data_IF_566309293194
#
_entry.id   IF_566309293194
#
_cell.length_a   1.000
_cell.length_b   1.000
_cell.length_c   1.000
_cell.angle_alpha   90.00
_cell.angle_beta   90.00
_cell.angle_gamma   90.00
#
_symmetry.space_group_name_H-M   'P 1'
#
loop_
_entity.id
_entity.type
_entity.pdbx_description
1 polymer ?
#
# COMPACT_ATOMS: atom_id res chain seq x y z
N UNK A 1 12.31 -1.83 -7.54
CA UNK A 1 11.13 -2.07 -7.75
C UNK A 1 10.58 -1.85 -6.42
N UNK A 2 9.07 -1.33 -6.43
CA UNK A 2 8.54 -1.39 -5.41
C UNK A 2 7.13 -2.15 -5.23
N UNK A 3 7.02 -2.30 -4.22
CA UNK A 3 5.31 -3.25 -4.12
C UNK A 3 4.28 -2.78 -3.41
N UNK A 4 3.11 -2.70 -3.91
CA UNK A 4 1.90 -2.22 -2.74
C UNK A 4 0.85 -3.86 -3.26
N UNK A 5 0.80 -3.95 -1.61
CA UNK A 5 0.26 -5.35 -1.25
C UNK A 5 -1.15 -4.87 -0.57
N UNK A 6 -2.32 -5.55 -1.23
CA UNK A 6 -3.36 -5.83 -1.00
C UNK A 6 -4.03 -6.71 -0.39
N UNK A 7 -4.48 -6.66 0.69
CA UNK A 7 -4.70 -7.78 1.52
C UNK A 7 -6.10 -7.74 1.51
N UNK A 8 -6.52 -8.64 0.97
CA UNK A 8 -8.21 -9.26 0.79
C UNK A 8 -8.87 -10.37 1.76
N UNK A 9 -9.98 -10.85 1.78
CA UNK A 9 -10.12 -11.88 2.83
C UNK A 9 -9.86 -13.54 2.11
N UNK A 10 -9.89 -13.42 0.47
CA UNK A 10 -9.64 -14.39 -0.06
C UNK A 10 -7.66 -14.81 0.15
N UNK A 11 -6.43 -13.94 0.49
CA UNK A 11 -5.57 -13.24 0.62
C UNK A 11 -4.48 -12.55 0.15
N UNK A 12 -3.90 -11.90 -0.79
CA UNK A 12 -3.00 -10.80 -0.94
C UNK A 12 -2.53 -10.57 -2.57
N UNK A 13 -3.17 -9.36 -3.22
CA UNK A 13 -3.12 -8.56 -4.45
C UNK A 13 -2.05 -8.21 -4.48
N UNK A 14 -0.58 -8.78 -4.92
CA UNK A 14 0.48 -7.14 -4.99
C UNK A 14 0.79 -6.91 -6.87
N UNK A 15 0.69 -5.54 -6.57
CA UNK A 15 1.25 -4.78 -7.64
C UNK A 15 2.51 -3.88 -7.70
N UNK A 16 3.73 -4.36 -8.31
CA UNK A 16 4.76 -3.97 -8.81
C UNK A 16 4.58 -2.60 -9.24
N UNK A 17 5.73 -1.97 -8.89
CA UNK A 17 5.98 -0.62 -9.72
C UNK A 17 6.84 0.28 -9.98
N UNK A 18 7.52 0.35 -10.80
CA UNK A 18 9.39 1.01 -10.82
C UNK A 18 8.61 2.72 -10.34
N UNK A 19 9.45 2.58 -8.70
CA UNK A 19 9.58 4.05 -8.42
C UNK A 19 10.71 5.22 -9.47
N UNK A 20 11.18 4.50 -10.28
CA UNK A 20 12.13 5.59 -11.80
C UNK A 20 10.98 6.19 -12.25
N UNK A 21 9.71 5.26 -12.83
CA UNK A 21 8.87 5.48 -14.06
C UNK A 21 7.80 5.87 -13.42
N UNK A 22 7.95 7.44 -13.99
CA UNK A 22 6.87 8.76 -13.78
C UNK A 22 5.09 8.31 -13.88
N UNK A 23 4.86 7.00 -14.95
CA UNK A 23 3.76 6.95 -14.80
C UNK A 23 3.06 5.62 -14.15
N UNK A 24 4.64 4.99 -13.91
CA UNK A 24 4.20 3.59 -12.80
C UNK A 24 4.05 4.36 -11.21
N UNK A 25 4.54 5.15 -11.22
CA UNK A 25 4.66 5.96 -9.64
C UNK A 25 3.03 7.08 -9.84
N UNK A 26 2.67 7.55 -10.60
CA UNK A 26 1.28 8.16 -10.60
C UNK A 26 0.00 7.04 -10.75
N UNK A 27 0.31 6.02 -11.35
CA UNK A 27 -0.34 4.75 -11.04
C UNK A 27 -0.91 4.24 -9.84
N UNK A 28 0.81 4.06 -9.20
CA UNK A 28 1.16 3.69 -7.84
C UNK A 28 0.12 4.72 -6.91
N UNK A 29 0.27 5.86 -6.83
CA UNK A 29 -0.04 6.90 -6.21
C UNK A 29 -1.35 6.98 -6.23
N UNK A 30 -2.14 6.94 -7.49
CA UNK A 30 -4.20 6.65 -7.89
C UNK A 30 -4.56 5.63 -6.95
N UNK A 31 -3.85 4.28 -6.87
CA UNK A 31 -4.14 3.44 -6.45
C UNK A 31 -4.35 3.76 -4.79
N UNK A 32 -3.05 4.16 -4.31
CA UNK A 32 -3.24 4.43 -2.98
C UNK A 32 -4.19 5.45 -2.49
N UNK A 33 -4.45 6.26 -2.91
CA UNK A 33 -5.66 7.29 -2.97
C UNK A 33 -7.18 6.34 -2.82
N UNK A 34 -7.33 5.46 -4.05
CA UNK A 34 -8.39 5.28 -4.17
C UNK A 34 -8.98 3.35 -3.12
N UNK A 35 -7.98 3.15 -2.51
CA UNK A 35 -7.68 2.04 -1.22
C UNK A 35 -8.52 3.21 -0.04
N UNK A 36 -7.06 4.04 0.20
CA UNK A 36 -7.49 4.90 1.29
C UNK A 36 -8.70 5.16 1.80
N UNK A 37 -9.30 5.52 -0.04
CA UNK A 37 -10.61 6.59 -0.07
C UNK A 37 -11.65 5.54 0.52
N UNK A 38 -11.77 4.27 0.07
CA UNK A 38 -12.28 2.94 0.23
C UNK A 38 -11.95 2.56 1.47
N UNK A 39 -11.24 2.58 2.73
CA UNK A 39 -11.56 2.70 3.80
C UNK A 39 -10.14 1.72 4.29
N UNK A 40 -9.59 1.55 3.15
CA UNK A 40 -8.45 0.39 3.66
C UNK A 40 -7.12 1.15 4.35
N UNK A 41 -6.50 0.96 5.49
CA UNK A 41 -5.30 1.33 5.79
C UNK A 41 -3.95 1.36 5.16
N UNK A 42 -3.46 2.26 4.71
CA UNK A 42 -1.95 1.98 4.49
C UNK A 42 -0.91 1.89 5.06
N UNK A 43 -0.01 0.94 5.18
CA UNK A 43 0.92 1.32 6.31
C UNK A 43 2.58 0.29 5.47
N UNK A 44 3.85 1.12 5.54
CA UNK A 44 5.00 0.62 5.17
C UNK A 44 5.66 -0.76 5.91
N UNK A 45 6.19 -1.62 5.01
CA UNK A 45 6.52 -2.43 5.81
C UNK A 45 8.25 -2.22 6.34
N UNK A 46 8.42 -1.57 7.56
CA UNK A 46 9.89 -1.16 7.82
C UNK A 46 11.10 -2.23 8.47
N UNK A 47 10.35 -2.84 8.70
CA UNK A 47 11.30 -4.45 8.95
C UNK A 47 10.57 -5.76 9.57
N UNK A 48 10.96 -6.61 9.74
CA UNK A 48 10.57 -8.01 10.07
C UNK A 48 9.34 -7.43 11.22
N UNK A 49 7.78 -7.93 10.52
CA UNK A 49 7.15 -7.75 11.58
C UNK A 49 6.62 -6.35 12.13
N UNK A 50 7.33 -5.58 11.87
CA UNK A 50 7.04 -3.90 12.03
C UNK A 50 6.41 -3.26 10.99
N UNK A 51 5.04 -2.75 11.08
CA UNK A 51 4.54 -1.96 10.43
C UNK A 51 3.97 -0.63 10.36
N UNK A 52 4.05 0.82 9.74
CA UNK A 52 4.45 1.94 10.48
C UNK A 52 3.08 2.24 9.60
N UNK A 53 1.89 2.58 10.44
CA UNK A 53 0.52 3.98 9.52
C UNK A 53 1.00 4.80 8.52
N UNK A 54 0.81 5.20 7.22
CA UNK A 54 1.02 6.23 6.49
C UNK A 54 -0.09 7.05 6.32
N UNK A 55 -0.47 8.06 6.32
CA UNK A 55 -1.42 8.75 5.44
C UNK A 55 -1.30 9.42 4.22
N UNK A 56 0.13 9.54 3.65
CA UNK A 56 0.47 10.04 2.62
C UNK A 56 1.16 9.26 1.70
N UNK A 57 1.11 8.72 0.80
CA UNK A 57 2.27 8.12 -0.84
C UNK A 57 3.65 8.39 -0.42
N UNK A 58 4.29 7.44 -0.21
CA UNK A 58 5.43 7.54 -0.01
C UNK A 58 6.02 6.66 -0.92
N UNK A 59 6.66 7.58 -1.95
CA UNK A 59 7.36 6.58 -3.50
C UNK A 59 8.82 5.98 -3.02
N UNK A 60 9.39 6.61 -2.02
CA UNK A 60 10.51 5.88 -1.64
C UNK A 60 10.33 4.00 -0.46
N UNK A 61 9.33 4.20 -0.15
CA UNK A 61 8.45 3.10 0.65
C UNK A 61 9.02 1.52 -0.69
N UNK A 62 9.79 0.68 -0.27
CA UNK A 62 9.70 -0.80 -1.03
C UNK A 62 8.82 -1.39 -0.79
N UNK A 63 8.06 -1.50 0.41
CA UNK A 63 6.51 -2.27 0.40
C UNK A 63 5.60 -1.58 1.49
N UNK A 64 4.65 -1.09 0.69
CA UNK A 64 3.22 -0.97 1.14
C UNK A 64 2.23 -1.77 1.42
N UNK A 65 1.89 -1.95 2.02
CA UNK A 65 0.23 -2.61 2.79
C UNK A 65 -0.57 -1.94 2.81
N UNK A 66 -1.88 -2.76 2.17
CA UNK A 66 -3.34 -1.99 2.56
C UNK A 66 -3.73 -3.12 3.11
N UNK A 67 -4.77 -2.69 4.15
CA UNK A 67 -5.79 -3.90 4.95
C UNK A 67 -6.56 -3.09 5.34
N UNK A 68 -8.28 -3.67 5.46
CA UNK A 68 -9.42 -3.35 5.76
C UNK A 68 -9.38 -3.21 7.17
N UNK A 69 -10.06 -2.07 7.58
CA UNK A 69 -10.06 -1.59 9.10
C UNK A 69 -10.35 -2.65 9.43
N UNK A 70 -9.92 -3.01 10.57
CA UNK A 70 -10.21 -4.29 11.29
C UNK A 70 -11.20 -2.77 12.32
N UNK A 71 -12.59 -3.43 12.46
CA UNK A 71 -13.96 -3.35 13.05
C UNK A 71 -13.45 -4.21 13.87
N UNK A 72 -13.30 -4.16 15.02
CA UNK A 72 -12.77 -4.79 16.16
C UNK A 72 -14.23 -4.89 16.95
N UNK A 73 -15.12 -5.47 17.37
CA UNK A 73 -16.45 -5.64 17.79
C UNK A 73 -15.86 -5.61 19.82
#
# INVERSE_FOLDING_TARGET
MATQIVMDQTGDTRHEFDPGNAEALARAERRFRELTGAGFTAALRTGPGEVTRIKSFDPAAQETLFYPRLVGG
#
